data_IF_774276324374
#
_entry.id   IF_774276324374
#
_cell.length_a   1.000
_cell.length_b   1.000
_cell.length_c   1.000
_cell.angle_alpha   90.00
_cell.angle_beta   90.00
_cell.angle_gamma   90.00
#
_symmetry.space_group_name_H-M   'P 1'
#
loop_
_entity.id
_entity.type
_entity.pdbx_description
1 polymer ?
#
# COMPACT_ATOMS: atom_id res chain seq x y z
N UNK A 1 12.43 11.93 -11.85
CA UNK A 1 12.66 11.10 -11.05
C UNK A 1 13.64 9.90 -12.06
N UNK A 2 14.74 9.64 -11.69
CA UNK A 2 15.74 8.87 -12.02
C UNK A 2 15.56 7.11 -11.67
N UNK A 3 15.28 6.20 -12.47
CA UNK A 3 15.40 4.90 -12.22
C UNK A 3 16.87 4.30 -12.17
N UNK A 4 17.63 4.12 -10.66
CA UNK A 4 18.99 3.13 -10.99
C UNK A 4 18.61 1.53 -10.91
N UNK A 5 19.52 0.61 -11.54
CA UNK A 5 18.91 -0.69 -11.72
C UNK A 5 18.11 -1.28 -12.49
N UNK A 6 18.27 -2.59 -12.62
CA UNK A 6 17.40 -3.29 -13.78
C UNK A 6 15.85 -4.02 -13.02
N UNK A 7 15.13 -3.72 -13.61
CA UNK A 7 13.73 -3.72 -13.45
C UNK A 7 12.48 -4.36 -14.65
N UNK A 8 13.47 -4.69 -16.03
CA UNK A 8 12.84 -5.16 -16.98
C UNK A 8 12.56 -6.77 -17.15
N UNK A 9 11.25 -7.04 -17.00
CA UNK A 9 10.36 -8.47 -16.72
C UNK A 9 10.35 -8.78 -15.40
N UNK A 10 10.45 -8.51 -14.10
CA UNK A 10 10.50 -8.23 -12.75
C UNK A 10 9.20 -7.85 -12.42
N UNK A 11 8.88 -8.08 -10.74
CA UNK A 11 8.31 -7.58 -10.01
C UNK A 11 9.08 -6.68 -9.45
N UNK A 12 8.64 -5.59 -9.59
CA UNK A 12 8.87 -4.22 -8.85
C UNK A 12 7.89 -3.83 -7.28
N UNK A 13 8.22 -4.06 -6.33
CA UNK A 13 7.78 -3.21 -5.22
C UNK A 13 8.38 -2.16 -4.76
N UNK A 14 7.46 -0.81 -4.89
CA UNK A 14 7.83 0.25 -3.55
C UNK A 14 7.41 -0.42 -2.66
N UNK A 15 8.19 0.68 -1.64
CA UNK A 15 8.13 0.60 -0.18
C UNK A 15 8.40 1.92 0.31
N UNK A 16 7.32 2.69 1.12
CA UNK A 16 7.08 3.60 1.64
C UNK A 16 6.52 3.61 3.18
N UNK A 17 6.53 4.62 4.22
CA UNK A 17 6.32 4.22 5.30
C UNK A 17 4.96 5.04 5.28
N UNK A 18 4.77 6.08 4.43
CA UNK A 18 3.09 6.79 4.13
C UNK A 18 2.98 7.34 2.37
N UNK A 19 1.61 7.46 2.29
CA UNK A 19 1.32 7.89 1.30
C UNK A 19 -0.35 8.53 1.64
N UNK A 20 -0.13 10.17 1.31
CA UNK A 20 -0.68 11.14 1.30
C UNK A 20 -1.27 11.39 -0.26
N UNK A 21 -0.74 12.08 -0.53
CA UNK A 21 -1.71 12.45 -2.03
C UNK A 21 -1.53 11.10 -3.08
N UNK A 22 -1.01 10.14 -2.82
CA UNK A 22 -0.08 9.16 -3.84
C UNK A 22 0.23 9.29 -5.25
N UNK A 23 0.79 10.83 -5.15
CA UNK A 23 1.56 11.55 -6.00
C UNK A 23 2.76 10.86 -6.78
N UNK A 24 3.37 10.67 -5.65
CA UNK A 24 4.94 10.08 -5.52
C UNK A 24 5.06 8.64 -6.38
N UNK A 25 4.26 7.71 -5.41
CA UNK A 25 4.29 6.39 -5.95
C UNK A 25 3.31 5.76 -7.30
N UNK A 26 2.76 6.39 -7.47
CA UNK A 26 2.01 6.77 -8.83
C UNK A 26 2.96 7.08 -10.10
N UNK A 27 3.79 8.12 -9.93
CA UNK A 27 4.81 8.59 -10.88
C UNK A 27 5.69 7.92 -10.85
N UNK A 28 6.61 6.91 -9.61
CA UNK A 28 7.35 5.46 -9.64
C UNK A 28 6.90 4.52 -10.26
N UNK A 29 5.45 4.47 -10.46
CA UNK A 29 4.86 3.11 -10.93
C UNK A 29 4.97 3.20 -12.79
N UNK A 30 4.54 4.56 -12.73
CA UNK A 30 4.56 4.69 -14.42
C UNK A 30 5.74 4.91 -14.49
N UNK A 31 7.04 5.17 -14.15
CA UNK A 31 8.60 4.90 -14.44
C UNK A 31 9.10 3.47 -14.37
N UNK A 32 8.34 2.96 -13.60
CA UNK A 32 8.96 1.16 -13.24
C UNK A 32 8.12 0.77 -14.42
N UNK A 33 6.45 0.69 -14.67
CA UNK A 33 6.36 0.20 -16.10
C UNK A 33 6.67 0.44 -17.36
N UNK A 34 7.19 1.97 -17.37
CA UNK A 34 7.82 2.28 -18.99
C UNK A 34 9.41 1.64 -19.14
N UNK A 35 10.24 1.53 -17.83
CA UNK A 35 11.22 0.85 -17.72
C UNK A 35 11.00 -0.83 -17.89
N UNK A 36 10.01 -1.35 -17.77
CA UNK A 36 9.95 -2.54 -18.72
C UNK A 36 9.49 -3.76 -17.40
N UNK A 37 8.75 -3.14 -16.00
CA UNK A 37 8.63 -4.26 -14.89
C UNK A 37 7.39 -4.92 -15.31
N UNK A 38 7.25 -5.77 -15.32
CA UNK A 38 6.11 -6.89 -15.23
C UNK A 38 5.16 -6.11 -14.35
N UNK A 39 5.29 -6.27 -13.00
CA UNK A 39 3.72 -6.09 -12.12
C UNK A 39 4.92 -4.75 -10.86
N UNK A 40 3.69 -3.91 -10.52
CA UNK A 40 4.27 -3.05 -10.11
C UNK A 40 3.11 -3.28 -8.60
N UNK A 41 3.91 -3.52 -7.52
CA UNK A 41 3.29 -3.14 -5.93
C UNK A 41 4.06 -1.93 -5.73
N UNK A 42 2.37 -1.61 -4.57
CA UNK A 42 3.03 -0.88 -3.59
C UNK A 42 3.06 -1.04 -1.94
N UNK A 43 3.74 -1.04 -1.09
CA UNK A 43 3.42 -1.28 0.38
C UNK A 43 3.86 -0.03 1.04
N UNK A 44 2.71 0.25 1.71
CA UNK A 44 2.97 1.62 2.50
C UNK A 44 2.01 1.40 3.95
N UNK A 45 2.99 1.68 5.32
CA UNK A 45 2.43 1.63 6.12
C UNK A 45 1.10 2.51 6.50
N UNK A 46 1.29 3.44 6.19
CA UNK A 46 0.20 4.48 5.99
C UNK A 46 -0.28 5.17 5.19
N UNK A 47 -1.71 4.41 4.75
CA UNK A 47 -2.55 4.83 3.75
C UNK A 47 -3.33 6.11 3.78
N UNK A 48 -2.77 7.44 3.95
CA UNK A 48 -3.27 8.07 4.32
C UNK A 48 -4.62 8.98 3.36
N UNK A 49 -4.17 8.88 1.88
CA UNK A 49 -4.85 8.66 0.80
C UNK A 49 -5.54 9.83 0.57
N UNK A 50 -5.84 11.16 0.79
CA UNK A 50 -5.94 12.60 0.79
C UNK A 50 -6.18 12.64 -0.37
N UNK A 51 -7.70 13.91 -0.87
CA UNK A 51 -7.86 14.11 -1.53
C UNK A 51 -8.16 13.37 -2.81
N UNK A 52 -8.06 13.40 -4.08
CA UNK A 52 -8.12 12.65 -5.34
C UNK A 52 -7.50 11.56 -5.38
N UNK A 53 -6.54 11.06 -3.98
CA UNK A 53 -5.73 10.02 -3.89
C UNK A 53 -6.14 8.40 -4.65
N UNK A 54 -6.93 7.87 -3.72
CA UNK A 54 -8.13 7.13 -4.60
C UNK A 54 -8.16 6.70 -5.65
N UNK A 55 -8.81 7.77 -6.74
CA UNK A 55 -8.61 8.01 -8.24
C UNK A 55 -7.31 7.85 -8.54
N UNK A 56 -6.79 8.58 -8.13
CA UNK A 56 -5.21 8.77 -9.39
C UNK A 56 -4.51 6.84 -8.96
N UNK A 57 -4.86 6.57 -7.58
CA UNK A 57 -4.79 4.79 -7.46
C UNK A 57 -4.82 4.08 -8.53
N UNK A 58 -5.88 4.18 -8.51
CA UNK A 58 -7.15 3.49 -9.37
C UNK A 58 -6.41 3.74 -11.24
N UNK A 59 -6.54 5.23 -11.32
CA UNK A 59 -5.64 5.42 -12.88
C UNK A 59 -4.58 4.86 -13.06
N UNK A 60 -3.69 4.95 -12.31
CA UNK A 60 -2.20 4.79 -12.12
C UNK A 60 -1.63 3.13 -12.50
N UNK A 61 -0.22 2.93 -13.38
CA UNK A 61 0.45 1.72 -13.23
C UNK A 61 0.42 1.00 -11.92
N UNK A 62 0.10 1.24 -11.07
CA UNK A 62 0.41 0.00 -10.43
C UNK A 62 -0.72 -0.91 -10.37
N UNK A 63 -0.09 -1.84 -9.73
CA UNK A 63 -1.21 -3.51 -10.29
C UNK A 63 -2.03 -3.37 -8.65
N UNK A 64 -1.72 -3.31 -7.60
CA UNK A 64 -2.02 -3.35 -6.32
C UNK A 64 -1.22 -2.64 -5.34
N UNK A 65 -1.97 -2.03 -4.43
CA UNK A 65 -1.61 -1.39 -3.22
C UNK A 65 -1.45 -1.82 -1.93
N UNK A 66 -0.78 -2.30 -1.05
CA UNK A 66 -1.11 -2.83 0.24
C UNK A 66 -0.56 -1.51 1.19
N UNK A 67 -1.96 -1.71 2.55
CA UNK A 67 -1.63 -0.46 3.73
C UNK A 67 -1.73 -1.39 4.41
N UNK A 68 -1.85 -0.73 5.82
CA UNK A 68 -2.35 -1.09 6.88
C UNK A 68 -3.29 -0.37 7.65
N UNK A 69 -4.37 -0.81 8.44
CA UNK A 69 -5.81 -0.45 8.89
C UNK A 69 -4.92 0.93 9.95
N UNK A 70 -3.70 0.88 10.18
CA UNK A 70 -3.28 2.26 10.93
C UNK A 70 -3.66 3.34 11.03
N UNK A 71 -4.52 3.97 10.23
CA UNK A 71 -5.80 4.87 9.62
C UNK A 71 -6.84 4.64 8.69
N UNK A 72 -8.17 4.61 8.95
CA UNK A 72 -9.12 3.89 8.74
C UNK A 72 -9.19 4.17 7.50
N UNK A 73 -9.41 2.93 6.53
CA UNK A 73 -9.45 2.43 5.04
C UNK A 73 -10.77 2.45 4.83
N UNK A 74 -12.19 2.02 5.26
CA UNK A 74 -13.52 1.43 5.03
C UNK A 74 -14.27 2.52 3.85
N UNK A 75 -13.75 4.21 3.81
CA UNK A 75 -14.46 4.92 2.82
C UNK A 75 -13.01 4.38 1.88
N UNK A 76 -12.14 4.51 1.64
CA UNK A 76 -11.01 4.61 0.51
C UNK A 76 -11.10 2.85 -0.21
N UNK A 77 -11.48 2.19 0.54
CA UNK A 77 -12.00 0.74 -0.17
C UNK A 77 -13.85 0.59 -0.78
N UNK A 78 -14.31 0.98 -0.01
CA UNK A 78 -15.44 1.21 -0.13
C UNK A 78 -15.15 2.04 -2.37
N UNK A 79 -14.31 3.24 -1.62
CA UNK A 79 -14.29 3.86 -2.94
C UNK A 79 -14.05 3.31 -4.22
N UNK A 80 -12.65 2.09 -3.59
CA UNK A 80 -11.80 1.86 -4.48
C UNK A 80 -12.80 0.48 -5.32
N UNK A 81 -13.86 0.00 -4.58
CA UNK A 81 -14.59 -0.57 -5.22
C UNK A 81 -15.90 0.02 -6.11
N UNK A 82 -16.26 1.13 -6.15
CA UNK A 82 -17.16 1.80 -6.81
C UNK A 82 -16.68 2.31 -7.93
N UNK A 83 -15.38 2.57 -8.03
CA UNK A 83 -14.63 2.62 -9.06
C UNK A 83 -14.55 1.52 -10.16
N UNK A 84 -14.01 0.27 -9.23
CA UNK A 84 -13.75 -0.76 -10.26
C UNK A 84 -14.82 -1.24 -10.65
N UNK A 85 -15.97 -1.05 -10.16
CA UNK A 85 -17.65 -1.49 -10.68
C UNK A 85 -17.80 -0.40 -11.96
N UNK A 86 -17.31 0.43 -11.75
CA UNK A 86 -17.82 1.69 -13.08
C UNK A 86 -17.11 1.40 -13.88
N UNK A 87 -15.90 0.72 -14.01
CA UNK A 87 -15.57 0.02 -14.94
C UNK A 87 -15.40 -1.31 -15.53
N UNK A 88 -16.46 -2.10 -14.88
CA UNK A 88 -16.50 -3.06 -14.98
C UNK A 88 -15.81 -4.44 -14.65
N UNK A 89 -14.86 -4.14 -13.85
CA UNK A 89 -14.19 -4.70 -12.99
C UNK A 89 -14.15 -5.38 -12.11
N UNK A 90 -15.54 -4.90 -11.18
CA UNK A 90 -16.30 -5.76 -9.95
C UNK A 90 -15.10 -6.59 -9.08
N UNK A 91 -14.61 -6.33 -8.07
CA UNK A 91 -13.69 -7.43 -7.15
C UNK A 91 -12.38 -7.42 -7.81
N UNK A 92 -12.23 -6.58 -8.57
CA UNK A 92 -10.71 -6.14 -9.10
C UNK A 92 -9.95 -4.68 -8.44
N UNK A 93 -10.57 -4.63 -7.05
CA UNK A 93 -10.10 -3.25 -6.43
C UNK A 93 -8.37 -3.03 -6.46
N UNK A 94 -8.05 -2.04 -6.16
CA UNK A 94 -6.40 -2.24 -5.94
C UNK A 94 -5.88 -2.00 -4.38
N UNK A 95 -6.57 -2.03 -3.93
CA UNK A 95 -6.63 -1.55 -2.58
C UNK A 95 -6.61 -3.08 -1.46
N UNK A 96 -5.55 -3.54 -0.44
CA UNK A 96 -5.38 -4.60 0.38
C UNK A 96 -5.06 -3.69 1.43
N UNK A 97 -5.89 -4.16 2.45
CA UNK A 97 -5.86 -3.68 3.87
C UNK A 97 -5.11 -4.54 4.65
N UNK A 98 -3.87 -4.45 5.56
CA UNK A 98 -3.84 -5.28 6.34
C UNK A 98 -3.78 -5.10 8.06
N UNK A 99 -4.40 -6.18 8.48
CA UNK A 99 -4.93 -5.84 10.06
C UNK A 99 -3.42 -5.76 11.13
N UNK A 100 -3.27 -4.72 11.89
CA UNK A 100 -2.29 -4.11 12.21
C UNK A 100 -2.79 -4.21 14.09
N UNK A 101 -4.06 -4.39 14.28
CA UNK A 101 -4.21 -4.24 15.56
C UNK A 101 -3.54 -5.16 17.07
N UNK A 102 -4.04 -6.22 16.10
CA UNK A 102 -2.97 -7.41 16.80
C UNK A 102 -1.62 -7.24 17.47
N UNK A 103 -0.67 -6.51 16.53
CA UNK A 103 0.36 -5.84 17.48
C UNK A 103 0.70 -4.91 18.06
N UNK A 104 -0.92 -3.69 17.84
CA UNK A 104 -0.83 -2.93 18.84
C UNK A 104 -1.12 -3.06 20.04
N UNK A 105 -2.05 -4.55 20.24
CA UNK A 105 -2.17 -5.20 21.40
C UNK A 105 -1.82 -5.84 22.27
N UNK A 106 -0.75 -6.61 21.05
CA UNK A 106 0.76 -7.40 22.33
C UNK A 106 1.27 -6.20 22.75
N UNK A 107 1.86 -5.21 22.35
CA UNK A 107 2.89 -4.10 22.00
C UNK A 107 2.34 -3.70 23.72
N UNK A 108 1.30 -3.10 23.70
CA UNK A 108 0.17 -2.29 25.13
C UNK A 108 0.49 -3.67 25.97
N UNK A 109 0.11 -4.65 25.92
CA UNK A 109 0.02 -5.87 26.60
C UNK A 109 1.47 -6.20 27.56
N UNK A 110 2.40 -6.02 26.33
CA UNK A 110 4.06 -6.82 26.83
C UNK A 110 4.11 -5.38 27.60
N UNK A 111 4.08 -3.93 27.49
CA UNK A 111 4.37 -2.83 28.25
C UNK A 111 3.91 -2.79 29.70
N UNK A 112 2.61 -3.12 29.69
CA UNK A 112 1.98 -3.34 30.70
C UNK A 112 2.19 -4.03 31.92
N UNK A 113 2.88 -5.42 31.11
CA UNK A 113 3.70 -6.72 31.87
C UNK A 113 4.70 -6.47 32.10
N UNK A 114 5.73 -5.56 31.73
CA UNK A 114 7.06 -5.14 31.73
C UNK A 114 7.88 -6.55 31.31
N UNK A 115 7.03 -6.70 30.04
CA UNK A 115 7.99 -7.72 29.36
C UNK A 115 8.32 -6.96 28.18
N UNK A 116 9.47 -7.80 27.31
CA UNK A 116 10.37 -7.23 26.46
C UNK A 116 9.27 -7.21 24.83
N UNK A 117 9.51 -6.19 24.66
CA UNK A 117 9.08 -5.45 23.34
C UNK A 117 9.74 -6.25 21.82
N UNK A 118 10.95 -6.65 21.88
CA UNK A 118 11.56 -6.62 20.76
C UNK A 118 11.27 -8.20 20.50
N UNK A 119 10.53 -8.79 21.14
CA UNK A 119 10.10 -10.12 20.33
C UNK A 119 8.60 -9.88 19.44
N UNK A 120 8.03 -8.31 19.01
CA UNK A 120 7.58 -8.52 18.00
C UNK A 120 8.51 -7.98 16.88
N UNK A 121 9.78 -7.71 16.89
CA UNK A 121 10.47 -7.75 16.01
C UNK A 121 11.26 -8.99 15.22
N UNK A 122 11.07 -10.20 15.83
CA UNK A 122 11.59 -11.63 15.51
C UNK A 122 10.91 -11.83 14.85
N UNK A 123 11.36 -12.65 13.45
CA UNK A 123 10.90 -12.65 12.75
C UNK A 123 11.69 -14.44 12.23
N UNK A 124 11.56 -15.60 12.81
CA UNK A 124 11.99 -16.69 12.68
C UNK A 124 11.60 -17.42 12.05
#
# INVERSE_FOLDING_TARGET
>A
MLLVGAVAGRTAILIDDLADTSNTITRAAKLLKKSGAATVYALVTHGVFSGDAVERIWASALDRVVVTNSVPQEEHVRRMDELARAEGKAGEGKLEVLEVGGVFAEAIRRVHHGESISVLFQYD
#
